data_IF_795547302288
#
_entry.id   IF_795547302288
#
_cell.length_a   1.000
_cell.length_b   1.000
_cell.length_c   1.000
_cell.angle_alpha   90.00
_cell.angle_beta   90.00
_cell.angle_gamma   90.00
#
_symmetry.space_group_name_H-M   'P 1'
#
loop_
_entity.id
_entity.type
_entity.pdbx_description
1 polymer ?
#
# COMPACT_ATOMS: atom_id res chain seq x y z
N UNK A 1 6.25 -10.42 18.23
CA UNK A 1 5.72 -9.75 17.15
C UNK A 1 5.13 -10.42 15.99
N UNK A 2 5.01 -11.77 15.54
CA UNK A 2 3.72 -12.48 15.08
C UNK A 2 2.45 -12.31 15.56
N UNK A 3 2.60 -12.68 17.31
CA UNK A 3 1.32 -12.42 17.97
C UNK A 3 0.33 -11.22 17.77
N UNK A 4 1.59 -9.92 17.57
CA UNK A 4 0.30 -8.79 17.63
C UNK A 4 -0.11 -8.39 16.07
N UNK A 5 0.47 -9.29 15.01
CA UNK A 5 -0.14 -9.34 13.49
C UNK A 5 -0.95 -10.51 13.84
N UNK A 6 -1.32 -11.30 14.28
CA UNK A 6 -2.36 -12.73 14.39
C UNK A 6 -3.33 -11.59 15.00
N UNK A 7 -2.85 -11.26 16.09
CA UNK A 7 -3.60 -10.16 17.03
C UNK A 7 -4.73 -8.93 16.21
N UNK A 8 -3.83 -8.03 15.50
CA UNK A 8 -4.63 -7.34 14.47
C UNK A 8 -5.31 -8.05 13.71
N UNK A 9 -5.06 -8.55 12.92
CA UNK A 9 -5.65 -9.63 11.47
C UNK A 9 -7.07 -10.40 12.11
N UNK A 10 -6.78 -10.91 13.49
CA UNK A 10 -7.89 -11.09 14.00
C UNK A 10 -9.11 -9.95 15.12
N UNK A 11 -8.49 -8.78 15.34
CA UNK A 11 -9.25 -8.15 15.49
C UNK A 11 -10.12 -7.79 14.50
N UNK A 12 -10.27 -7.97 13.34
CA UNK A 12 -10.87 -7.44 12.10
C UNK A 12 -12.00 -8.87 12.00
N UNK A 13 -11.97 -9.74 12.27
CA UNK A 13 -13.28 -10.76 12.52
C UNK A 13 -14.22 -10.53 13.42
N UNK A 14 -13.83 -9.77 14.33
CA UNK A 14 -14.66 -9.16 15.66
C UNK A 14 -15.36 -7.96 15.67
N UNK A 15 -15.29 -7.09 14.61
CA UNK A 15 -15.64 -5.89 14.18
C UNK A 15 -17.72 -5.59 14.40
N UNK A 16 -18.16 -5.57 15.04
CA UNK A 16 -19.39 -5.81 15.60
C UNK A 16 -20.40 -5.27 15.41
N UNK A 17 -20.74 -4.57 13.97
CA UNK A 17 -21.66 -4.31 12.76
C UNK A 17 -22.73 -5.00 12.33
N UNK A 18 -22.22 -6.05 11.94
CA UNK A 18 -22.68 -7.33 10.83
C UNK A 18 -23.72 -8.75 11.45
N UNK A 19 -24.47 -8.52 12.57
CA UNK A 19 -24.92 -9.48 13.22
C UNK A 19 -25.38 -10.39 12.92
N UNK A 20 -25.87 -10.44 11.76
CA UNK A 20 -27.12 -11.31 11.00
C UNK A 20 -27.47 -12.32 10.10
N UNK A 21 -26.05 -12.09 9.16
CA UNK A 21 -26.24 -12.76 7.28
C UNK A 21 -25.00 -13.28 7.58
N UNK A 22 -25.14 -14.78 7.03
CA UNK A 22 -23.88 -15.63 6.17
C UNK A 22 -22.40 -15.01 6.00
N UNK A 23 -22.47 -13.99 5.42
CA UNK A 23 -21.58 -13.47 4.60
C UNK A 23 -20.23 -13.15 5.10
N UNK A 24 -20.00 -13.75 6.76
CA UNK A 24 -18.80 -13.00 8.06
C UNK A 24 -17.57 -13.92 7.51
N UNK A 25 -17.73 -14.93 7.30
CA UNK A 25 -16.70 -15.57 7.04
C UNK A 25 -15.47 -14.95 5.72
N UNK A 26 -16.78 -14.61 4.62
CA UNK A 26 -15.98 -14.35 3.54
C UNK A 26 -15.64 -13.21 3.76
N UNK A 27 -16.28 -11.99 4.25
CA UNK A 27 -15.77 -10.94 4.86
C UNK A 27 -14.41 -10.69 4.99
N UNK A 28 -14.91 -11.80 6.77
CA UNK A 28 -13.01 -11.61 7.28
C UNK A 28 -12.13 -12.34 6.70
N UNK A 29 -12.28 -12.91 5.61
CA UNK A 29 -11.25 -13.40 4.61
C UNK A 29 -10.78 -12.54 4.13
N UNK A 30 -11.88 -11.53 3.16
CA UNK A 30 -11.15 -10.77 2.15
C UNK A 30 -10.65 -9.49 3.33
N UNK A 31 -10.90 -8.86 4.59
CA UNK A 31 -10.55 -7.99 5.16
C UNK A 31 -8.77 -8.39 5.76
N UNK A 32 -8.45 -9.97 5.94
CA UNK A 32 -7.24 -10.36 6.15
C UNK A 32 -6.25 -10.16 5.11
N UNK A 33 -6.96 -10.71 3.68
CA UNK A 33 -6.42 -10.73 2.57
C UNK A 33 -6.02 -9.46 2.58
N UNK A 34 -7.06 -8.01 2.47
CA UNK A 34 -6.77 -7.00 2.06
C UNK A 34 -5.58 -6.05 3.10
N UNK A 35 -5.71 -6.28 4.47
CA UNK A 35 -4.74 -5.92 5.00
C UNK A 35 -3.36 -6.44 4.94
N UNK A 36 -3.37 -7.48 4.77
CA UNK A 36 -1.99 -8.36 4.87
C UNK A 36 -1.20 -8.14 3.39
N UNK A 37 -1.90 -7.71 2.23
CA UNK A 37 -1.59 -7.42 1.33
C UNK A 37 -0.91 -5.85 1.31
N UNK A 38 -1.80 -4.98 1.83
CA UNK A 38 -1.26 -3.91 2.35
C UNK A 38 -0.58 -3.71 3.11
N UNK A 39 -0.33 -4.57 4.05
CA UNK A 39 1.37 -4.49 5.45
C UNK A 39 2.42 -5.44 4.38
N UNK A 40 2.57 -6.30 3.40
CA UNK A 40 3.23 -6.93 2.87
C UNK A 40 4.03 -5.86 1.82
N UNK A 41 2.82 -5.05 0.86
CA UNK A 41 3.30 -3.62 0.26
C UNK A 41 3.62 -2.57 1.13
N UNK A 42 3.70 -2.17 2.14
CA UNK A 42 3.97 -1.08 2.79
C UNK A 42 4.93 -1.06 3.84
N UNK A 43 5.29 -2.09 4.27
CA UNK A 43 6.13 -2.86 4.94
C UNK A 43 7.42 -2.86 4.06
N UNK A 44 7.05 -3.52 3.10
CA UNK A 44 8.47 -3.39 2.16
C UNK A 44 8.86 -2.69 1.56
N UNK A 45 7.97 -1.41 1.27
CA UNK A 45 8.22 0.08 0.64
C UNK A 45 8.61 0.98 1.87
N UNK A 46 8.39 0.71 3.34
CA UNK A 46 9.12 1.16 4.52
C UNK A 46 10.66 0.96 4.46
N UNK A 47 10.43 -0.64 4.13
CA UNK A 47 12.08 -1.22 4.34
C UNK A 47 13.02 -0.54 3.35
N UNK A 48 12.45 -0.75 2.03
CA UNK A 48 13.28 -0.17 1.26
C UNK A 48 13.94 1.51 1.33
N UNK A 49 12.90 2.10 1.73
CA UNK A 49 12.86 3.81 1.93
C UNK A 49 14.57 3.84 2.93
N UNK A 50 13.98 3.24 3.84
CA UNK A 50 14.85 2.66 5.25
C UNK A 50 16.35 2.90 4.73
N UNK A 51 16.36 1.13 3.56
CA UNK A 51 17.87 0.95 3.13
C UNK A 51 18.19 2.01 2.16
N UNK A 52 17.34 2.48 1.37
CA UNK A 52 18.31 2.88 0.23
C UNK A 52 18.78 4.62 1.20
N UNK A 53 18.15 5.08 2.27
CA UNK A 53 18.75 5.92 3.15
C UNK A 53 20.17 6.10 3.83
N UNK A 54 20.19 4.61 4.56
CA UNK A 54 20.91 4.36 5.26
C UNK A 54 21.95 4.16 4.69
N UNK A 55 22.26 3.15 3.32
CA UNK A 55 23.30 3.25 2.48
C UNK A 55 23.41 4.43 1.54
N UNK A 56 23.05 5.46 0.98
CA UNK A 56 23.47 6.77 1.02
C UNK A 56 24.29 7.74 1.99
N UNK A 57 23.65 7.45 3.37
CA UNK A 57 24.49 7.99 4.25
C UNK A 57 25.63 7.69 4.79
N UNK A 58 25.76 5.76 4.18
CA UNK A 58 27.36 5.46 4.65
C UNK A 58 27.97 5.63 3.48
N UNK A 59 27.72 5.88 2.31
CA UNK A 59 28.39 5.97 1.30
C UNK A 59 28.87 4.71 0.69
N UNK A 60 28.24 3.20 0.56
CA UNK A 60 27.81 2.23 0.36
C UNK A 60 27.39 2.06 -1.00
N UNK A 61 28.25 1.44 -1.98
CA UNK A 61 27.20 1.42 -3.77
C UNK A 61 26.32 0.17 -3.88
N UNK A 62 25.36 0.17 -4.20
CA UNK A 62 24.19 -0.02 -3.87
C UNK A 62 23.81 -1.40 -4.72
N UNK A 63 23.90 -2.15 -3.50
CA UNK A 63 23.29 -3.82 -3.98
C UNK A 63 21.76 -3.42 -3.40
N UNK A 64 21.17 -2.05 -3.22
CA UNK A 64 20.18 -2.20 -2.60
C UNK A 64 18.81 -2.03 -3.93
N UNK A 65 19.59 -1.85 -5.74
CA UNK A 65 18.96 -2.33 -6.85
C UNK A 65 18.56 -3.42 -7.09
N UNK A 66 18.72 -4.43 -6.94
CA UNK A 66 18.56 -6.02 -6.94
C UNK A 66 17.37 -6.44 -5.92
N UNK A 67 17.48 -5.72 -4.60
CA UNK A 67 16.29 -5.78 -3.81
C UNK A 67 15.49 -4.70 -3.78
N UNK A 68 15.51 -3.89 -4.43
CA UNK A 68 14.41 -2.98 -5.19
C UNK A 68 13.78 -3.82 -6.50
N UNK A 69 14.15 -4.35 -7.54
CA UNK A 69 13.74 -5.06 -8.26
C UNK A 69 13.06 -6.53 -8.05
N UNK A 70 13.52 -7.26 -6.96
CA UNK A 70 12.75 -8.69 -6.56
C UNK A 70 11.58 -7.82 -5.60
N UNK A 71 11.75 -6.88 -4.83
CA UNK A 71 10.17 -6.16 -4.03
C UNK A 71 9.62 -5.68 -4.75
N UNK A 72 9.86 -5.52 -5.83
CA UNK A 72 8.70 -4.71 -6.86
C UNK A 72 7.92 -5.85 -7.34
N UNK A 73 8.02 -6.87 -7.96
CA UNK A 73 7.24 -8.24 -8.45
C UNK A 73 6.82 -8.13 -6.85
N UNK A 74 7.01 -8.74 -6.00
CA UNK A 74 6.11 -8.84 -4.72
C UNK A 74 4.81 -7.77 -4.34
N UNK A 75 5.40 -6.16 -4.36
CA UNK A 75 4.73 -5.40 -4.12
C UNK A 75 3.48 -4.64 -4.60
N UNK A 76 3.80 -5.29 -6.39
CA UNK A 76 2.50 -4.90 -7.18
C UNK A 76 1.88 -6.41 -7.64
N UNK A 77 2.32 -7.15 -6.95
CA UNK A 77 1.26 -8.27 -6.36
C UNK A 77 0.66 -7.89 -5.35
N UNK A 78 0.98 -7.85 -4.19
CA UNK A 78 0.55 -6.83 -3.26
C UNK A 78 -0.20 -6.21 -3.38
N UNK A 79 0.22 -5.30 -4.38
CA UNK A 79 -0.94 -3.80 -4.45
C UNK A 79 -2.11 -4.53 -5.23
N UNK A 80 -2.14 -5.22 -6.53
CA UNK A 80 -3.33 -5.65 -7.43
C UNK A 80 -4.00 -5.79 -5.70
N UNK A 81 -3.55 -7.19 -5.17
CA UNK A 81 -4.34 -8.31 -4.14
C UNK A 81 -5.05 -7.68 -2.93
N UNK A 82 -4.44 -6.64 -2.69
CA UNK A 82 -4.99 -5.28 -1.97
C UNK A 82 -5.98 -4.83 -2.80
N UNK A 83 -5.94 -4.13 -3.41
CA UNK A 83 -6.62 -3.81 -4.34
C UNK A 83 -7.85 -4.17 -4.86
N UNK A 84 -8.11 -5.80 -5.19
CA UNK A 84 -9.28 -6.35 -5.86
C UNK A 84 -9.84 -6.69 -4.13
N UNK A 85 -9.81 -6.85 -3.23
CA UNK A 85 -9.67 -7.29 -1.78
C UNK A 85 -10.48 -5.86 -0.89
N UNK A 86 -9.80 -4.49 -1.55
CA UNK A 86 -10.27 -3.44 -0.64
C UNK A 86 -11.66 -3.52 -1.84
N UNK A 87 -11.37 -3.36 -3.13
CA UNK A 87 -12.96 -3.14 -3.71
C UNK A 87 -14.29 -3.86 -3.86
N UNK A 88 -13.45 -5.18 -3.28
CA UNK A 88 -14.91 -6.10 -2.71
C UNK A 88 -15.35 -5.67 -1.30
N UNK A 89 -14.70 -5.15 -0.70
CA UNK A 89 -15.41 -4.72 0.90
C UNK A 89 -15.63 -3.81 0.43
N UNK A 90 -15.10 -2.39 -0.22
CA UNK A 90 -16.34 -1.82 -0.48
C UNK A 90 -17.55 -1.90 -1.18
N UNK A 91 -17.62 -2.41 -2.32
CA UNK A 91 -19.09 -3.01 -2.66
C UNK A 91 -19.97 -3.77 -1.60
N UNK A 92 -19.20 -4.47 -0.42
CA UNK A 92 -20.45 -4.97 0.43
C UNK A 92 -20.32 -4.11 1.61
N UNK A 93 -19.91 -3.14 1.40
CA UNK A 93 -20.30 -1.56 2.57
C UNK A 93 -21.01 -1.20 2.27
N UNK A 94 -21.25 -0.44 0.85
CA UNK A 94 -22.22 0.78 0.19
C UNK A 94 -23.38 0.16 -0.31
N UNK A 95 -24.27 1.28 0.33
CA UNK A 95 -25.58 0.58 0.10
C UNK A 95 -26.67 1.30 -1.81
N UNK A 96 -25.44 1.97 -1.69
CA UNK A 96 -25.95 2.87 -3.06
C UNK A 96 -24.43 3.34 -3.67
N UNK A 97 -24.26 3.32 -5.20
CA UNK A 97 -23.48 3.89 -5.37
C UNK A 97 -23.38 5.32 -5.49
N UNK A 98 -24.17 5.98 -4.93
CA UNK A 98 -23.98 7.34 -4.87
C UNK A 98 -23.21 7.93 -3.70
N UNK A 99 -23.24 7.09 -2.66
CA UNK A 99 -22.94 7.32 -1.53
C UNK A 99 -21.13 7.31 -1.77
N UNK A 100 -20.54 6.78 -3.00
CA UNK A 100 -18.98 7.02 -3.18
C UNK A 100 -19.26 8.75 -3.16
N UNK A 101 -19.59 9.61 -3.95
CA UNK A 101 -19.76 11.28 -4.07
C UNK A 101 -20.73 11.73 -3.16
N UNK A 102 -21.65 11.78 -2.32
CA UNK A 102 -22.10 12.11 -1.64
C UNK A 102 -22.08 12.21 -0.43
N UNK A 103 -21.46 11.32 0.15
CA UNK A 103 -20.79 11.12 1.77
C UNK A 103 -19.60 11.66 1.93
N UNK A 104 -18.98 11.80 3.36
CA UNK A 104 -17.83 12.30 3.36
C UNK A 104 -17.12 10.45 3.31
N UNK A 105 -17.67 9.58 4.02
CA UNK A 105 -16.81 8.27 3.50
C UNK A 105 -16.68 7.86 2.51
N UNK A 106 -17.24 8.05 1.33
CA UNK A 106 -17.00 7.88 0.40
C UNK A 106 -16.08 8.93 -0.76
N UNK A 107 -16.26 10.08 -0.15
CA UNK A 107 -14.55 10.78 -0.96
C UNK A 107 -13.68 10.47 -0.35
N UNK A 108 -13.57 9.97 1.08
CA UNK A 108 -12.35 9.41 1.41
C UNK A 108 -12.09 8.15 0.80
N UNK A 109 -12.72 7.39 0.89
CA UNK A 109 -12.67 6.44 0.27
C UNK A 109 -11.83 6.90 -1.25
N UNK A 110 -12.87 7.47 -1.91
CA UNK A 110 -12.20 7.85 -3.43
C UNK A 110 -10.60 8.63 -3.29
N UNK A 111 -10.59 9.31 -2.27
CA UNK A 111 -9.05 9.82 -1.93
C UNK A 111 -8.32 8.71 -1.66
N UNK A 112 -8.20 7.95 -1.36
CA UNK A 112 -7.32 6.28 -0.21
C UNK A 112 -7.31 5.66 -2.25
N UNK A 113 -8.28 5.56 -2.46
CA UNK A 113 -8.36 5.20 -3.94
C UNK A 113 -7.56 5.66 -5.24
N UNK A 114 -7.51 7.15 -5.38
CA UNK A 114 -6.78 7.86 -5.63
C UNK A 114 -5.13 7.73 -5.51
N UNK A 115 -4.88 8.02 -4.74
CA UNK A 115 -3.53 8.02 -3.91
C UNK A 115 -3.29 6.76 -4.00
N UNK A 116 -3.48 5.40 -3.78
CA UNK A 116 -3.22 4.04 -4.10
C UNK A 116 -2.89 3.73 -5.75
N UNK A 117 -3.42 4.37 -6.67
CA UNK A 117 -3.13 4.07 -8.14
C UNK A 117 -1.88 5.25 -8.10
N UNK A 118 -1.57 6.80 -7.70
CA UNK A 118 -0.88 7.21 -7.93
C UNK A 118 -0.09 6.73 -7.93
N UNK A 119 0.54 5.77 -6.38
CA UNK A 119 1.68 4.87 -5.86
C UNK A 119 1.80 3.76 -6.77
N UNK A 120 0.65 3.62 -7.32
CA UNK A 120 0.81 2.37 -7.98
C UNK A 120 1.52 2.44 -9.60
N UNK A 121 1.64 3.68 -10.28
CA UNK A 121 1.58 4.20 -11.37
C UNK A 121 3.18 4.52 -10.97
N UNK A 122 3.21 5.67 -9.91
CA UNK A 122 4.25 5.73 -10.01
C UNK A 122 5.69 4.47 -9.45
N UNK A 123 4.94 3.54 -9.06
CA UNK A 123 6.19 2.22 -8.98
C UNK A 123 5.99 1.53 -10.03
N UNK A 124 5.02 1.26 -10.81
CA UNK A 124 5.08 1.15 -12.55
C UNK A 124 6.48 1.73 -13.24
N UNK A 125 6.05 3.35 -13.07
CA UNK A 125 6.94 4.26 -13.53
C UNK A 125 8.73 3.74 -13.00
N UNK A 126 8.95 3.58 -11.86
CA UNK A 126 10.42 3.08 -11.46
C UNK A 126 10.73 1.72 -11.71
N UNK A 127 10.33 0.89 -11.64
CA UNK A 127 10.45 -0.13 -11.98
C UNK A 127 10.48 -0.72 -13.76
N UNK A 128 9.80 0.27 -14.57
CA UNK A 128 9.89 -0.06 -16.38
C UNK A 128 10.77 0.70 -16.65
N UNK A 129 11.00 2.02 -15.93
CA UNK A 129 12.08 3.29 -16.46
C UNK A 129 12.99 3.49 -15.70
N UNK A 130 13.03 3.77 -14.44
CA UNK A 130 14.43 4.23 -13.55
C UNK A 130 15.53 3.03 -13.15
N UNK A 131 14.93 1.79 -13.27
CA UNK A 131 15.55 0.73 -12.93
C UNK A 131 16.22 0.14 -14.03
N UNK A 132 15.39 0.14 -15.57
CA UNK A 132 16.44 -0.35 -16.37
C UNK A 132 17.58 0.88 -16.61
N UNK A 133 17.64 2.04 -16.38
CA UNK A 133 18.36 3.27 -16.51
C UNK A 133 19.55 3.24 -15.36
N UNK A 134 18.98 3.10 -14.37
CA UNK A 134 20.38 2.68 -13.32
C UNK A 134 20.77 1.11 -13.52
N UNK A 135 20.88 0.59 -14.49
CA UNK A 135 21.21 -0.55 -15.07
C UNK A 135 21.91 -0.42 -16.01
N UNK A 136 21.85 0.09 -17.11
CA UNK A 136 22.75 1.07 -18.00
C UNK A 136 23.84 2.40 -17.68
N UNK A 137 22.93 2.68 -16.49
CA UNK A 137 24.39 3.78 -16.18
C UNK A 137 24.23 4.15 -14.62
N UNK A 138 24.79 3.07 -13.98
CA UNK A 138 25.17 2.84 -12.73
C UNK A 138 26.01 3.54 -12.06
N UNK A 139 26.90 4.69 -12.21
CA UNK A 139 27.64 5.59 -12.08
C UNK A 139 27.17 6.97 -11.59
N UNK A 140 25.90 7.06 -12.39
CA UNK A 140 25.02 8.18 -12.65
C UNK A 140 24.27 8.98 -11.33
N UNK A 141 25.22 10.23 -10.94
CA UNK A 141 24.38 10.33 -9.41
C UNK A 141 22.80 11.23 -9.74
N UNK A 142 22.41 11.42 -10.57
CA UNK A 142 21.20 12.03 -11.02
C UNK A 142 19.92 11.33 -11.28
N UNK A 143 20.18 10.19 -11.72
CA UNK A 143 19.60 8.95 -11.42
C UNK A 143 19.33 8.48 -9.86
N UNK A 144 20.34 7.87 -9.50
CA UNK A 144 20.45 7.89 -8.03
C UNK A 144 19.52 8.50 -6.76
N UNK A 145 20.16 9.66 -7.35
CA UNK A 145 18.93 10.87 -7.17
C UNK A 145 17.30 10.59 -7.01
N UNK A 146 16.80 10.94 -8.10
CA UNK A 146 15.38 10.83 -8.87
C UNK A 146 15.29 9.28 -8.45
N UNK A 147 15.56 8.12 -8.37
CA UNK A 147 15.05 7.17 -7.94
C UNK A 147 14.88 7.09 -6.21
N UNK A 148 15.38 7.87 -5.57
CA UNK A 148 15.60 7.97 -4.37
C UNK A 148 14.52 9.11 -4.05
N UNK A 149 14.38 9.85 -4.44
CA UNK A 149 13.26 10.94 -4.60
C UNK A 149 12.00 10.02 -4.99
N UNK A 150 11.74 9.35 -5.58
CA UNK A 150 10.72 8.65 -6.14
C UNK A 150 10.12 7.82 -4.87
N UNK A 151 11.06 7.11 -4.69
CA UNK A 151 10.55 5.63 -3.47
C UNK A 151 10.22 6.53 -2.50
N UNK A 152 10.76 7.85 -2.05
CA UNK A 152 10.78 8.45 -0.71
C UNK A 152 9.02 8.84 -0.76
N UNK A 153 9.03 9.57 -2.05
CA UNK A 153 7.17 10.13 -2.63
C UNK A 153 6.34 9.25 -1.90
N UNK A 154 6.70 7.41 -2.87
CA UNK A 154 5.65 6.41 -2.34
C UNK A 154 5.53 6.18 -0.99
N UNK A 155 6.84 6.24 -0.05
CA UNK A 155 6.52 6.41 1.14
C UNK A 155 5.90 7.70 1.69
N UNK A 156 5.74 8.33 1.13
CA UNK A 156 4.68 9.45 1.93
C UNK A 156 3.23 9.19 1.17
N UNK A 157 3.30 8.95 0.09
CA UNK A 157 1.66 8.37 -0.26
C UNK A 157 1.07 6.92 0.75
N UNK A 158 2.28 6.02 1.45
CA UNK A 158 2.06 4.95 2.08
C UNK A 158 0.94 5.92 3.29
N UNK A 159 2.22 6.83 4.29
CA UNK A 159 1.45 7.33 4.96
C UNK A 159 0.36 7.86 5.08
N UNK A 160 0.23 8.81 3.68
CA UNK A 160 -0.92 9.65 3.49
C UNK A 160 -2.43 8.39 3.37
N UNK A 161 -2.03 7.16 2.96
CA UNK A 161 -3.11 6.17 3.06
C UNK A 161 -3.37 5.57 4.40
N UNK A 162 -2.95 5.58 5.22
CA UNK A 162 -2.89 5.15 6.79
C UNK A 162 -3.46 6.40 7.42
N UNK A 163 -3.26 7.69 6.80
CA UNK A 163 -4.10 8.64 7.81
C UNK A 163 -5.43 8.54 7.15
N UNK A 164 -5.69 9.04 5.69
CA UNK A 164 -6.98 8.15 5.54
C UNK A 164 -7.79 6.96 5.89
N UNK A 165 -6.82 5.81 5.96
CA UNK A 165 -7.60 4.55 6.62
C UNK A 165 -8.31 4.96 7.82
N UNK A 166 -7.42 6.05 8.69
CA UNK A 166 -7.96 6.28 10.08
C UNK A 166 -9.07 6.99 10.19
N UNK A 167 -8.81 8.23 9.35
CA UNK A 167 -10.09 9.22 8.90
C UNK A 167 -11.25 8.84 8.86
N UNK A 168 -11.30 7.27 7.64
CA UNK A 168 -12.44 6.94 6.96
C UNK A 168 -13.08 5.90 8.18
N UNK A 169 -12.10 5.23 9.14
CA UNK A 169 -12.41 4.78 10.39
C UNK A 169 -13.19 5.54 11.40
N UNK A 170 -12.88 6.36 11.85
CA UNK A 170 -13.67 7.64 12.47
C UNK A 170 -14.96 8.23 11.45
N UNK A 171 -15.03 8.26 10.43
CA UNK A 171 -16.24 8.59 9.38
C UNK A 171 -17.34 7.81 9.23
N UNK A 172 -17.41 6.47 9.79
CA UNK A 172 -18.07 5.22 9.79
C UNK A 172 -18.64 5.14 10.37
N UNK A 173 -18.65 5.83 11.96
CA UNK A 173 -19.48 6.13 13.39
C UNK A 173 -20.45 7.45 13.49
#
# INVERSE_FOLDING_TARGET
>A
MALGVVAVLLSFAFDGHTVTEGTRLVTAIVAVVHVGAGAVWGGGLLMLVHVLWRRHRMAVPVRALQLAIRFSVVAATALVVAGVAGLVLSVIIIDSLSDLWSTPWGRLMLAKVGVVAAAGVAGAYNHSVLIPQMLAAPDDPDLSSVFRRAVTLEGVAMGAIVIITALLVASAS
#
